data_IF_191759453759
#
_entry.id   IF_191759453759
#
_cell.length_a   1.000
_cell.length_b   1.000
_cell.length_c   1.000
_cell.angle_alpha   90.00
_cell.angle_beta   90.00
_cell.angle_gamma   90.00
#
_symmetry.space_group_name_H-M   'P 1'
#
loop_
_entity.id
_entity.type
_entity.pdbx_description
1 polymer ?
#
# COMPACT_ATOMS: atom_id res chain seq x y z
N UNK A 1 -17.92 7.35 -22.14
CA UNK A 1 -17.12 8.37 -21.54
C UNK A 1 -15.87 7.38 -21.67
N UNK A 2 -15.00 7.99 -23.09
CA UNK A 2 -13.53 7.02 -23.33
C UNK A 2 -12.35 7.37 -22.03
N UNK A 3 -12.60 6.34 -21.00
CA UNK A 3 -11.65 6.11 -19.83
C UNK A 3 -10.12 6.69 -20.00
N UNK A 4 -10.22 8.19 -19.91
CA UNK A 4 -8.68 8.57 -19.97
C UNK A 4 -7.69 7.85 -19.26
N UNK A 5 -7.06 7.11 -19.96
CA UNK A 5 -5.71 6.41 -19.53
C UNK A 5 -4.63 7.39 -18.68
N UNK A 6 -4.17 6.81 -17.52
CA UNK A 6 -2.62 7.10 -16.91
C UNK A 6 -1.96 6.66 -17.34
N UNK A 7 -0.85 7.41 -17.56
CA UNK A 7 0.33 7.26 -18.24
C UNK A 7 1.65 7.63 -17.04
N UNK A 8 2.90 7.32 -17.47
CA UNK A 8 4.21 8.40 -17.00
C UNK A 8 4.05 9.70 -17.49
N UNK A 9 3.33 10.29 -18.43
CA UNK A 9 3.03 11.60 -19.03
C UNK A 9 2.44 12.75 -18.15
N UNK A 10 1.48 11.43 -17.45
CA UNK A 10 0.66 12.66 -16.73
C UNK A 10 0.42 12.01 -15.25
N UNK A 11 0.89 11.07 -14.80
CA UNK A 11 1.00 10.53 -13.78
C UNK A 11 1.66 11.62 -12.55
N UNK A 12 0.78 12.00 -11.48
CA UNK A 12 1.26 12.90 -10.79
C UNK A 12 0.62 12.88 -9.66
N UNK A 13 1.17 13.40 -8.20
CA UNK A 13 0.27 12.89 -7.13
C UNK A 13 -0.97 14.00 -6.81
N UNK A 14 -1.08 14.95 -7.64
CA UNK A 14 -2.37 15.99 -7.42
C UNK A 14 -3.51 14.95 -7.89
N UNK A 15 -3.25 14.54 -9.40
CA UNK A 15 -3.88 13.13 -10.55
C UNK A 15 -4.37 12.29 -8.97
N UNK A 16 -3.47 12.11 -8.44
CA UNK A 16 -3.60 10.49 -7.41
C UNK A 16 -4.51 10.61 -6.51
N UNK A 17 -4.22 11.79 -6.09
CA UNK A 17 -5.33 12.72 -4.87
C UNK A 17 -6.55 12.34 -5.06
N UNK A 18 -6.84 12.91 -6.06
CA UNK A 18 -8.00 14.00 -7.14
C UNK A 18 -8.77 12.47 -7.43
N UNK A 19 -8.18 11.06 -7.46
CA UNK A 19 -8.46 9.74 -8.03
C UNK A 19 -9.26 8.69 -6.97
N UNK A 20 -8.18 9.37 -5.61
CA UNK A 20 -9.09 8.87 -4.39
C UNK A 20 -10.15 9.54 -3.33
N UNK A 21 -9.96 11.01 -4.03
CA UNK A 21 -10.97 11.88 -3.26
C UNK A 21 -12.28 11.65 -4.12
N UNK A 22 -12.40 11.49 -5.79
CA UNK A 22 -13.53 11.26 -6.85
C UNK A 22 -13.72 9.53 -6.34
N UNK A 23 -13.03 8.97 -5.74
CA UNK A 23 -13.75 7.92 -5.00
C UNK A 23 -13.91 7.52 -3.50
N UNK A 24 -14.50 8.59 -2.96
CA UNK A 24 -14.78 9.08 -1.52
C UNK A 24 -13.71 8.20 -0.61
N UNK A 25 -12.43 8.39 -0.79
CA UNK A 25 -11.23 8.57 0.47
C UNK A 25 -10.90 9.81 1.10
N UNK A 26 -10.80 10.00 2.44
CA UNK A 26 -10.26 11.15 2.88
C UNK A 26 -8.80 10.89 2.75
N UNK A 27 -8.35 11.87 2.01
CA UNK A 27 -6.91 11.86 1.47
C UNK A 27 -6.72 13.34 2.19
N UNK A 28 -5.30 13.15 2.76
CA UNK A 28 -4.23 13.89 4.05
C UNK A 28 -3.25 13.70 2.98
N UNK A 29 -2.60 15.53 2.57
CA UNK A 29 -1.26 15.50 2.43
C UNK A 29 -0.39 15.93 3.51
N UNK A 30 0.19 14.78 4.10
CA UNK A 30 1.57 15.09 4.63
C UNK A 30 2.55 15.79 4.18
N UNK A 31 3.36 16.46 5.39
CA UNK A 31 4.47 17.56 5.27
C UNK A 31 5.33 17.43 3.79
N UNK A 32 5.79 16.00 3.70
CA UNK A 32 6.46 15.49 2.36
C UNK A 32 6.10 15.57 1.34
N UNK A 33 4.56 15.70 1.02
CA UNK A 33 3.56 15.97 0.05
C UNK A 33 3.40 14.38 0.02
N UNK A 34 3.58 13.24 0.81
CA UNK A 34 2.75 11.88 0.51
C UNK A 34 1.52 12.16 0.34
N UNK A 35 1.01 11.09 0.12
CA UNK A 35 -0.64 10.77 0.44
C UNK A 35 -1.08 10.16 1.53
N UNK A 36 -1.39 10.66 2.54
CA UNK A 36 -1.82 9.18 3.47
C UNK A 36 -3.75 9.20 3.51
N UNK A 37 -3.99 8.08 3.77
CA UNK A 37 -5.20 7.56 3.82
C UNK A 37 -5.82 6.92 4.35
N UNK A 38 -6.48 7.11 5.34
CA UNK A 38 -7.21 6.84 6.97
C UNK A 38 -8.14 5.55 6.35
N UNK A 39 -8.25 4.30 6.72
CA UNK A 39 -9.00 3.12 6.91
C UNK A 39 -8.88 2.31 8.29
N UNK A 40 -9.11 1.21 7.90
CA UNK A 40 -8.67 0.67 9.69
C UNK A 40 -7.49 0.89 10.22
N UNK A 41 -6.50 0.88 8.92
CA UNK A 41 -5.34 1.79 9.27
C UNK A 41 -4.71 2.50 8.51
N UNK A 42 -3.45 3.19 8.49
CA UNK A 42 -2.77 4.33 8.03
C UNK A 42 -2.50 3.37 6.73
N UNK A 43 -2.85 3.86 5.05
CA UNK A 43 -2.20 3.70 4.29
C UNK A 43 -1.72 5.29 3.27
N UNK A 44 -0.43 4.57 2.52
CA UNK A 44 0.64 5.89 2.00
C UNK A 44 0.43 5.89 0.55
N UNK A 45 0.23 6.67 0.26
CA UNK A 45 0.78 6.36 -1.50
C UNK A 45 1.23 7.74 -1.64
N UNK A 46 2.20 6.79 -2.83
CA UNK A 46 3.26 8.10 -3.41
C UNK A 46 3.52 7.84 -5.06
N UNK A 47 3.92 8.91 -5.66
CA UNK A 47 4.13 8.72 -7.29
C UNK A 47 5.48 8.39 -7.46
N UNK A 48 6.63 7.74 -8.09
CA UNK A 48 7.85 7.45 -8.73
C UNK A 48 7.78 8.36 -9.40
N UNK A 49 9.52 9.16 -9.14
CA UNK A 49 9.93 10.32 -9.10
C UNK A 49 9.76 10.53 -11.07
N UNK A 50 9.87 9.15 -11.81
CA UNK A 50 9.93 9.16 -12.87
C UNK A 50 8.36 8.79 -13.50
N UNK A 51 7.52 8.57 -12.61
CA UNK A 51 6.27 8.48 -13.11
C UNK A 51 6.20 6.77 -13.72
N UNK A 52 6.83 6.26 -12.90
CA UNK A 52 6.95 4.34 -13.61
C UNK A 52 5.82 3.84 -12.80
N UNK A 53 5.83 4.09 -11.73
CA UNK A 53 4.29 3.31 -10.79
C UNK A 53 3.68 4.12 -9.54
N UNK A 54 2.66 4.11 -9.07
CA UNK A 54 1.95 3.89 -8.31
C UNK A 54 2.46 3.00 -6.99
N UNK A 55 3.18 3.95 -5.73
CA UNK A 55 3.27 2.92 -4.43
C UNK A 55 2.43 2.90 -3.65
N UNK A 56 1.68 1.93 -3.12
CA UNK A 56 0.97 1.84 -1.76
C UNK A 56 1.85 1.07 -0.48
N UNK A 57 1.90 2.01 0.53
CA UNK A 57 2.22 0.72 1.55
C UNK A 57 1.55 1.18 2.61
N UNK A 58 1.55 0.06 3.51
CA UNK A 58 1.31 0.21 5.06
C UNK A 58 2.28 -0.30 6.08
N UNK A 59 2.36 0.70 7.24
CA UNK A 59 2.86 0.31 8.71
C UNK A 59 2.63 -0.08 9.60
N UNK A 60 2.51 -1.60 10.35
CA UNK A 60 2.41 -1.71 11.15
C UNK A 60 3.28 -2.04 12.20
N UNK A 61 3.11 -1.13 13.36
CA UNK A 61 3.80 -1.41 14.79
C UNK A 61 4.03 -2.69 15.68
N UNK A 62 4.75 -3.34 15.90
CA UNK A 62 5.08 -4.15 16.59
C UNK A 62 4.66 -4.88 17.84
N UNK A 63 4.52 -5.74 18.35
CA UNK A 63 4.20 -5.94 20.03
C UNK A 63 5.92 -5.47 20.61
N UNK A 64 6.00 -5.04 21.14
CA UNK A 64 7.53 -4.66 22.44
C UNK A 64 8.13 -5.84 22.49
N UNK A 65 7.20 -7.59 22.61
CA UNK A 65 7.80 -8.64 23.56
C UNK A 65 7.73 -9.43 22.36
N UNK A 66 7.58 -9.01 20.89
CA UNK A 66 7.47 -10.23 19.48
C UNK A 66 8.42 -10.81 19.04
N UNK A 67 9.06 -12.33 19.44
CA UNK A 67 10.43 -12.27 19.23
C UNK A 67 10.75 -12.52 17.89
N UNK A 68 12.10 -12.50 17.54
CA UNK A 68 12.79 -11.80 16.19
C UNK A 68 12.23 -12.93 15.30
N UNK A 69 12.55 -14.28 15.55
CA UNK A 69 12.18 -15.21 14.65
C UNK A 69 10.52 -15.18 14.89
N UNK A 70 9.51 -14.86 15.31
CA UNK A 70 8.73 -15.55 15.29
C UNK A 70 8.40 -14.31 14.14
N UNK A 71 8.93 -12.74 14.17
CA UNK A 71 8.70 -11.88 13.28
C UNK A 71 9.14 -12.60 11.70
N UNK A 72 10.28 -13.11 11.29
CA UNK A 72 10.65 -13.13 10.05
C UNK A 72 10.07 -14.42 9.36
N UNK A 73 9.25 -15.40 10.67
CA UNK A 73 8.58 -16.46 10.14
C UNK A 73 7.34 -16.11 9.10
N UNK A 74 6.85 -14.72 10.04
CA UNK A 74 5.68 -14.37 9.48
C UNK A 74 5.73 -13.78 8.43
N UNK A 75 7.37 -12.97 8.11
CA UNK A 75 7.72 -12.45 6.67
C UNK A 75 7.59 -13.12 5.76
N UNK A 76 8.33 -14.49 5.92
CA UNK A 76 8.48 -15.27 4.88
C UNK A 76 7.09 -16.20 4.51
N UNK A 77 6.34 -16.41 5.72
CA UNK A 77 5.09 -16.86 5.23
C UNK A 77 4.41 -15.99 4.35
N UNK A 78 4.38 -14.92 4.72
CA UNK A 78 3.58 -13.56 3.39
C UNK A 78 3.80 -13.11 2.25
N UNK A 79 5.28 -13.62 2.28
CA UNK A 79 6.05 -12.90 0.91
C UNK A 79 5.82 -14.34 0.30
N UNK A 80 5.76 -15.32 0.57
CA UNK A 80 5.72 -16.78 0.02
C UNK A 80 4.69 -16.74 -0.31
N UNK A 81 3.10 -16.71 0.42
CA UNK A 81 1.76 -17.18 -0.18
C UNK A 81 1.06 -16.05 -0.53
N UNK A 82 1.10 -14.88 -0.24
CA UNK A 82 0.58 -13.42 -0.87
C UNK A 82 1.65 -12.90 -2.12
N UNK A 83 1.81 -12.98 -3.63
CA UNK A 83 2.53 -12.94 -4.05
C UNK A 83 2.63 -11.70 -5.01
N UNK A 84 1.23 -10.97 -4.10
CA UNK A 84 1.29 -9.84 -4.71
C UNK A 84 1.60 -8.64 -3.65
N UNK A 85 1.82 -8.93 -2.92
CA UNK A 85 2.21 -7.80 -1.86
C UNK A 85 4.16 -8.04 -1.39
N UNK A 86 4.81 -7.54 -0.66
CA UNK A 86 5.69 -7.74 -0.02
C UNK A 86 5.64 -7.42 1.01
N UNK A 87 6.00 -8.18 2.21
CA UNK A 87 6.15 -7.23 3.60
C UNK A 87 7.99 -7.42 3.78
N UNK A 88 8.42 -6.44 4.48
CA UNK A 88 9.34 -6.21 5.55
C UNK A 88 9.57 -5.85 6.75
N UNK A 89 10.05 -6.46 7.82
CA UNK A 89 10.77 -5.67 9.17
C UNK A 89 12.19 -4.82 8.94
N UNK A 90 11.42 -4.27 10.00
CA UNK A 90 12.62 -2.75 10.52
C UNK A 90 12.01 -2.21 11.53
N UNK A 91 12.96 -2.62 12.71
CA UNK A 91 12.98 -1.96 13.92
C UNK A 91 11.33 -1.80 14.30
N UNK A 92 10.82 -3.31 14.84
CA UNK A 92 9.72 -3.38 15.24
C UNK A 92 8.69 -2.97 14.04
N UNK A 93 8.87 -2.99 12.86
CA UNK A 93 7.64 -2.25 12.05
C UNK A 93 7.21 -3.16 11.16
N UNK A 94 6.33 -3.39 10.92
CA UNK A 94 5.84 -4.40 9.17
C UNK A 94 6.07 -3.22 8.52
N UNK A 95 6.38 -3.24 7.13
CA UNK A 95 6.04 -2.52 6.09
C UNK A 95 5.61 -3.26 4.99
N UNK A 96 4.58 -3.71 4.74
CA UNK A 96 3.73 -3.80 3.73
C UNK A 96 3.72 -2.88 2.57
N UNK A 97 3.75 -3.53 1.03
CA UNK A 97 4.15 -2.49 0.38
C UNK A 97 3.51 -3.04 -1.49
N UNK A 98 2.94 -2.78 -1.84
CA UNK A 98 2.66 -3.04 -3.69
C UNK A 98 3.04 -1.86 -4.61
N UNK A 99 3.17 -2.13 -5.91
CA UNK A 99 3.45 -1.14 -6.82
C UNK A 99 2.50 -1.26 -7.90
N UNK A 100 2.23 -0.71 -8.23
CA UNK A 100 0.88 -0.41 -9.55
C UNK A 100 1.77 0.03 -10.72
N UNK A 101 2.14 -0.70 -11.32
CA UNK A 101 2.81 0.07 -12.80
C UNK A 101 2.50 0.84 -14.10
N UNK A 102 2.39 1.96 -14.49
CA UNK A 102 1.57 2.48 -15.33
C UNK A 102 2.07 2.35 -16.84
N UNK A 103 2.88 1.72 -17.04
CA UNK A 103 3.21 1.26 -18.60
C UNK A 103 2.26 1.26 -19.51
N UNK A 104 2.09 1.57 -20.61
CA UNK A 104 1.19 0.79 -21.13
C UNK A 104 -0.45 1.86 -20.93
N UNK A 105 -0.38 2.58 -19.56
CA UNK A 105 -1.60 2.96 -19.01
C UNK A 105 -2.83 2.05 -18.24
N UNK A 106 -3.46 3.17 -17.05
CA UNK A 106 -3.85 2.47 -16.41
C UNK A 106 -5.24 3.27 -16.19
N UNK A 107 -6.15 2.85 -16.17
CA UNK A 107 -7.06 3.56 -15.49
C UNK A 107 -7.64 4.41 -14.34
N UNK A 108 -8.40 5.60 -14.08
CA UNK A 108 -8.67 5.54 -12.62
C UNK A 108 -9.54 4.55 -11.71
N UNK A 109 -10.52 3.80 -12.10
CA UNK A 109 -10.56 2.51 -11.67
C UNK A 109 -9.78 1.42 -11.55
N UNK A 110 -9.12 1.08 -12.15
CA UNK A 110 -7.60 0.21 -12.21
C UNK A 110 -6.78 0.81 -10.73
N UNK A 111 -6.59 2.22 -10.88
CA UNK A 111 -5.70 2.20 -9.36
C UNK A 111 -6.69 2.50 -8.19
N UNK A 112 -8.01 2.79 -7.90
CA UNK A 112 -8.76 2.44 -6.80
C UNK A 112 -8.84 1.16 -6.63
N UNK A 113 -9.04 0.27 -7.65
CA UNK A 113 -9.19 -1.55 -7.54
C UNK A 113 -8.03 -1.99 -6.94
N UNK A 114 -6.69 -1.80 -7.41
CA UNK A 114 -5.67 -1.96 -6.86
C UNK A 114 -5.24 -1.59 -5.81
N UNK A 115 -5.83 -0.45 -4.86
CA UNK A 115 -5.44 0.08 -3.57
C UNK A 115 -6.14 -0.93 -2.68
N UNK A 116 -7.79 -1.05 -3.31
CA UNK A 116 -8.57 -1.67 -2.49
C UNK A 116 -8.17 -3.21 -2.31
N UNK A 117 -7.47 -3.99 -3.68
CA UNK A 117 -7.24 -5.34 -3.45
C UNK A 117 -5.66 -5.04 -2.33
N UNK A 118 -4.88 -4.34 -2.34
CA UNK A 118 -3.86 -3.78 -1.74
C UNK A 118 -4.46 -3.80 -0.12
N UNK A 119 -5.45 -3.50 0.18
CA UNK A 119 -5.86 -3.05 1.54
C UNK A 119 -6.51 -4.55 2.32
N UNK A 120 -7.11 -4.92 0.88
CA UNK A 120 -7.72 -6.25 1.42
C UNK A 120 -6.82 -7.53 1.74
N UNK A 121 -5.14 -7.60 0.61
CA UNK A 121 -4.29 -8.22 0.99
C UNK A 121 -3.33 -7.66 2.86
N UNK A 122 -3.38 -6.73 3.33
CA UNK A 122 -2.65 -6.19 3.84
C UNK A 122 -3.80 -6.97 5.07
N UNK A 123 -4.75 -7.03 5.07
CA UNK A 123 -5.90 -7.30 6.12
C UNK A 123 -5.77 -9.12 6.40
N UNK A 124 -5.68 -9.37 4.96
CA UNK A 124 -5.23 -11.36 4.85
C UNK A 124 -4.10 -11.09 5.46
N UNK A 125 -2.64 -10.94 5.66
CA UNK A 125 -1.48 -11.05 6.09
C UNK A 125 -1.86 -11.04 7.44
N UNK A 126 -2.48 -10.07 7.89
CA UNK A 126 -2.59 -9.53 9.32
C UNK A 126 -3.33 -10.61 10.35
N UNK A 127 -4.25 -11.20 9.38
CA UNK A 127 -5.41 -12.09 10.01
C UNK A 127 -4.79 -13.95 9.98
N UNK A 128 -3.44 -13.74 9.31
CA UNK A 128 -2.32 -15.01 9.17
C UNK A 128 -1.29 -14.77 10.12
N UNK A 129 -1.26 -13.61 11.15
CA UNK A 129 -0.29 -13.34 12.37
C UNK A 129 -1.18 -14.17 13.10
N UNK A 130 -0.10 -14.40 14.06
CA UNK A 130 -0.22 -14.63 15.78
C UNK A 130 -0.57 -13.62 16.12
N UNK A 131 -1.08 -14.05 18.08
CA UNK A 131 -0.99 -12.68 18.70
C UNK A 131 0.20 -12.41 19.55
N UNK A 132 1.13 -13.27 19.58
CA UNK A 132 2.20 -12.80 20.02
C UNK A 132 2.77 -11.95 19.35
N UNK A 133 2.77 -11.34 18.14
CA UNK A 133 3.11 -10.58 17.07
C UNK A 133 2.76 -9.05 17.18
N UNK A 134 1.47 -8.82 17.32
CA UNK A 134 0.27 -8.20 17.66
C UNK A 134 -0.43 -7.27 18.40
N UNK A 135 -0.58 -8.79 19.70
CA UNK A 135 -1.17 -8.34 21.00
C UNK A 135 -0.13 -7.20 21.95
#
# INVERSE_FOLDING_TARGET
MTDQLISKENLSKNLIKQIFEDAYYDVIVEDDGQLKIKDQYSYYVDVDKKGRFIAFWCNILLNEKSPLSKRYEFVNDINYNLIAIRVSEHKKIFSFDHYLWVEGGVTKKNIVLAFKNFISLVDTALARGVDEIFA
#
